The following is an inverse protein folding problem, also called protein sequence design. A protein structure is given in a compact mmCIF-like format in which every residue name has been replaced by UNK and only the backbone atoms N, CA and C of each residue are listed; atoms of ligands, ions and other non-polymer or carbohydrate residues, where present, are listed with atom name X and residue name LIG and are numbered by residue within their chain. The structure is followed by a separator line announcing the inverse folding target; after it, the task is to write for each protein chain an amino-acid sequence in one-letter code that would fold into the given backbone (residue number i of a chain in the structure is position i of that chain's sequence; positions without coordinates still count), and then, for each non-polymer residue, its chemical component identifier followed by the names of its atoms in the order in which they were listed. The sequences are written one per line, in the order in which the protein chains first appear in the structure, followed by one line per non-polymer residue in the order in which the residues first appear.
data_IF_120921587239
#
_entry.id   IF_120921587239
#
_cell.length_a   1.000
_cell.length_b   1.000
_cell.length_c   1.000
_cell.angle_alpha   90.00
_cell.angle_beta   90.00
_cell.angle_gamma   90.00
#
_symmetry.space_group_name_H-M   'P 1'
#
loop_
_entity.id
_entity.type
_entity.pdbx_description
1 polymer ?
#
# COMPACT_ATOMS: atom_id res chain seq x y z
N UNK A 1 21.71 -14.49 -12.64
CA UNK A 1 20.46 -15.67 -12.06
C UNK A 1 19.89 -15.87 -10.59
N UNK A 2 19.10 -14.97 -10.26
CA UNK A 2 19.26 -14.04 -8.97
C UNK A 2 18.09 -15.06 -7.98
N UNK A 3 18.42 -15.47 -7.46
CA UNK A 3 17.63 -15.95 -6.27
C UNK A 3 17.29 -15.78 -5.05
N UNK A 4 16.49 -15.15 -4.82
CA UNK A 4 16.30 -14.14 -3.93
C UNK A 4 15.27 -15.17 -2.74
N UNK A 5 15.51 -15.94 -2.21
CA UNK A 5 15.15 -16.05 -0.91
C UNK A 5 16.05 -16.81 0.42
N UNK A 6 16.27 -15.77 1.05
CA UNK A 6 16.79 -16.15 2.62
C UNK A 6 15.46 -16.63 3.22
N UNK A 7 15.59 -17.67 4.24
CA UNK A 7 15.76 -17.72 5.10
C UNK A 7 16.00 -17.64 6.78
N UNK A 8 15.50 -16.42 7.40
CA UNK A 8 16.18 -15.76 8.93
C UNK A 8 15.53 -16.63 9.71
N UNK A 9 16.35 -17.59 10.66
CA UNK A 9 15.89 -18.47 11.49
C UNK A 9 15.27 -18.20 13.27
N UNK A 10 15.25 -16.95 13.31
CA UNK A 10 14.85 -16.63 14.81
C UNK A 10 13.48 -16.07 15.03
N UNK A 11 13.24 -15.15 13.68
CA UNK A 11 11.80 -15.26 13.81
C UNK A 11 11.42 -15.44 12.61
N UNK A 12 9.87 -16.18 12.55
CA UNK A 12 9.87 -16.55 11.15
C UNK A 12 9.12 -15.45 10.18
N UNK A 13 9.55 -14.57 9.45
CA UNK A 13 9.55 -13.91 8.70
C UNK A 13 9.89 -14.24 7.38
N UNK A 14 9.42 -14.61 6.84
CA UNK A 14 9.65 -14.65 5.13
C UNK A 14 9.86 -13.48 4.24
N UNK A 15 10.93 -12.86 4.66
CA UNK A 15 11.10 -11.59 3.71
C UNK A 15 11.31 -11.73 2.05
N UNK A 16 10.18 -12.22 1.49
CA UNK A 16 10.20 -12.28 0.19
C UNK A 16 10.39 -10.64 -0.58
N UNK A 17 12.13 -10.43 -1.03
CA UNK A 17 12.10 -9.41 -2.07
C UNK A 17 11.51 -9.91 -3.04
N UNK A 18 10.33 -9.58 -2.61
CA UNK A 18 9.56 -9.91 -4.10
C UNK A 18 9.39 -8.13 -4.39
N UNK A 19 9.28 -7.63 -5.73
CA UNK A 19 9.20 -6.44 -6.39
C UNK A 19 7.83 -5.76 -5.78
N UNK A 20 8.43 -4.96 -4.40
CA UNK A 20 7.69 -4.16 -3.50
C UNK A 20 7.14 -2.78 -4.01
N UNK A 21 6.05 -1.61 -3.65
CA UNK A 21 5.29 -0.95 -4.34
C UNK A 21 4.56 -0.17 -3.56
N UNK A 22 4.04 0.50 -4.05
CA UNK A 22 2.77 1.33 -3.45
C UNK A 22 1.78 1.37 -4.22
N UNK A 23 0.20 1.12 -4.02
CA UNK A 23 -0.66 1.38 -5.09
C UNK A 23 -1.95 2.03 -4.90
N UNK A 24 -2.72 2.78 -5.71
CA UNK A 24 -3.87 3.38 -5.64
C UNK A 24 -4.79 2.85 -6.42
N UNK A 25 -6.01 2.58 -5.93
CA UNK A 25 -7.32 1.73 -6.28
C UNK A 25 -8.48 2.74 -6.47
N UNK A 26 -8.78 3.19 -7.77
CA UNK A 26 -10.04 3.88 -7.83
C UNK A 26 -11.32 3.13 -7.98
N UNK A 27 -12.29 3.37 -7.47
CA UNK A 27 -13.41 2.47 -8.02
C UNK A 27 -14.79 3.22 -8.30
N UNK A 28 -16.08 2.91 -8.73
CA UNK A 28 -16.99 3.27 -9.49
C UNK A 28 -17.73 4.85 -8.89
N UNK A 29 -17.92 4.40 -7.76
CA UNK A 29 -17.96 5.25 -6.59
C UNK A 29 -17.44 6.52 -6.35
N UNK A 30 -16.42 6.39 -7.21
CA UNK A 30 -15.22 8.05 -6.86
C UNK A 30 -14.18 7.80 -5.77
N UNK A 31 -14.42 6.39 -5.02
CA UNK A 31 -13.65 6.22 -3.69
C UNK A 31 -12.53 5.67 -4.01
N UNK A 32 -11.50 5.86 -3.31
CA UNK A 32 -9.80 5.69 -3.22
C UNK A 32 -9.63 5.04 -2.30
N UNK A 33 -8.72 3.97 -2.62
CA UNK A 33 -7.71 2.62 -1.53
C UNK A 33 -6.24 2.98 -2.25
N UNK A 34 -5.50 3.11 -1.25
CA UNK A 34 -4.55 3.25 -0.92
C UNK A 34 -3.76 2.01 -0.23
N UNK A 35 -2.67 0.90 -0.73
CA UNK A 35 -1.83 0.18 -0.46
C UNK A 35 -0.26 -0.05 -0.47
N UNK A 36 0.21 -1.06 -0.15
CA UNK A 36 1.39 -1.30 -0.14
C UNK A 36 1.62 -3.06 -0.63
N UNK A 37 2.68 -3.00 -1.35
CA UNK A 37 2.85 -4.68 -1.63
C UNK A 37 3.02 -4.81 -3.11
N UNK A 38 2.88 -5.72 -3.70
CA UNK A 38 3.02 -6.46 -5.41
C UNK A 38 2.01 -5.74 -5.92
N UNK A 39 1.77 -5.94 -7.46
CA UNK A 39 0.76 -5.49 -7.73
C UNK A 39 -0.11 -6.93 -7.83
N UNK A 40 -0.01 -8.13 -7.58
CA UNK A 40 -0.82 -9.02 -6.90
C UNK A 40 -1.75 -8.55 -6.03
N UNK A 41 -0.75 -8.19 -5.20
CA UNK A 41 -1.69 -8.14 -3.90
C UNK A 41 -2.85 -6.42 -3.97
N UNK A 42 -2.24 -5.68 -5.10
CA UNK A 42 -2.90 -4.65 -5.34
C UNK A 42 -4.58 -5.00 -6.40
N UNK A 43 -4.30 -6.11 -7.53
CA UNK A 43 -5.37 -6.69 -7.45
C UNK A 43 -6.39 -7.28 -6.93
N UNK A 44 -5.30 -8.13 -6.02
CA UNK A 44 -6.19 -9.48 -4.90
C UNK A 44 -7.21 -7.92 -4.04
N UNK A 45 -6.19 -6.68 -3.55
CA UNK A 45 -7.37 -5.97 -2.62
C UNK A 45 -8.67 -5.67 -3.46
N UNK A 46 -8.03 -4.60 -4.89
CA UNK A 46 -9.11 -4.15 -5.79
C UNK A 46 -10.51 -5.63 -5.65
N UNK A 47 -10.16 -6.79 -5.85
CA UNK A 47 -11.29 -7.73 -6.15
C UNK A 47 -11.44 -7.71 -4.74
N UNK A 48 -11.21 -7.72 -3.89
CA UNK A 48 -11.74 -7.89 -2.03
C UNK A 48 -13.09 -6.71 -2.00
N UNK A 49 -12.37 -5.45 -2.26
CA UNK A 49 -12.89 -4.20 -1.63
C UNK A 49 -13.93 -4.13 -2.65
N UNK A 50 -14.31 -4.48 -3.66
CA UNK A 50 -15.11 -4.72 -4.73
C UNK A 50 -16.04 -5.36 -4.18
N UNK A 51 -15.83 -6.74 -3.96
CA UNK A 51 -17.54 -7.47 -3.26
C UNK A 51 -17.54 -6.93 -1.69
N UNK A 52 -16.72 -6.64 -0.94
CA UNK A 52 -17.47 -6.04 0.17
C UNK A 52 -18.29 -4.88 0.33
N UNK A 53 -17.82 -4.24 -1.31
CA UNK A 53 -18.79 -3.01 -0.97
C UNK A 53 -19.73 -2.54 -2.16
N UNK A 54 -19.22 -3.85 -3.14
CA UNK A 54 -20.60 -3.43 -4.27
C UNK A 54 -19.67 -2.96 -5.17
N UNK A 55 -18.88 -2.24 -4.89
CA UNK A 55 -18.52 -1.11 -6.16
C UNK A 55 -16.86 -1.63 -6.63
N UNK A 56 -17.10 -1.46 -8.12
CA UNK A 56 -16.09 -1.93 -8.95
C UNK A 56 -14.87 -1.49 -9.23
N UNK A 57 -13.79 -1.99 -8.60
CA UNK A 57 -12.22 -0.82 -9.40
C UNK A 57 -12.21 -0.48 -10.72
N UNK A 58 -12.25 0.36 -10.79
CA UNK A 58 -12.02 1.18 -12.25
C UNK A 58 -10.66 1.00 -12.62
N UNK A 59 -9.55 1.87 -11.37
CA UNK A 59 -8.51 1.91 -12.47
C UNK A 59 -7.35 1.35 -10.76
N UNK A 60 -6.16 0.93 -11.57
CA UNK A 60 -5.30 0.21 -10.24
C UNK A 60 -3.73 0.98 -10.97
N UNK A 61 -3.20 2.15 -10.09
CA UNK A 61 -2.33 2.63 -10.10
C UNK A 61 -1.30 1.64 -9.41
N UNK A 62 -0.79 1.26 -10.09
CA UNK A 62 0.60 0.65 -8.82
C UNK A 62 2.28 1.32 -9.30
N UNK A 63 2.93 1.72 -8.40
CA UNK A 63 4.80 2.26 -8.07
C UNK A 63 5.19 1.03 -7.70
N UNK A 64 6.27 1.06 -8.38
CA UNK A 64 7.99 -0.19 -7.82
C UNK A 64 8.29 0.85 -6.72
N UNK A 65 8.52 0.26 -5.86
CA UNK A 65 9.48 0.74 -4.75
C UNK A 65 10.93 0.41 -4.37
N UNK A 66 11.91 0.95 -4.44
CA UNK A 66 12.63 0.54 -4.09
C UNK A 66 13.33 -0.61 -3.09
N UNK A 67 12.86 -0.47 -1.94
CA UNK A 67 12.46 -1.67 -1.05
C UNK A 67 11.23 -1.12 -0.16
N UNK A 68 10.72 -1.95 1.12
CA UNK A 68 10.21 -2.09 1.66
C UNK A 68 9.36 -0.57 2.43
N UNK A 69 10.44 0.06 3.25
CA UNK A 69 10.50 1.29 3.91
C UNK A 69 9.60 2.29 2.70
N UNK A 70 10.44 2.85 1.76
CA UNK A 70 10.01 3.10 0.81
C UNK A 70 8.86 3.20 0.17
N UNK A 71 7.91 2.14 0.06
CA UNK A 71 6.86 1.87 0.30
C UNK A 71 5.70 1.93 1.23
N UNK A 72 6.40 1.88 2.18
CA UNK A 72 5.78 2.20 3.33
C UNK A 72 5.52 4.08 3.65
N UNK A 73 6.43 4.62 2.99
CA UNK A 73 6.68 6.28 3.07
C UNK A 73 5.81 6.55 1.65
N UNK A 74 5.63 6.01 0.80
CA UNK A 74 5.11 6.17 -0.38
C UNK A 74 3.48 6.16 -0.16
N UNK A 75 3.21 5.16 0.66
CA UNK A 75 2.10 4.95 0.98
C UNK A 75 1.11 5.80 1.92
N UNK A 76 1.79 6.33 2.54
CA UNK A 76 1.60 7.36 3.80
C UNK A 76 1.61 8.50 2.81
N UNK A 77 2.22 8.88 2.37
CA UNK A 77 1.99 10.09 1.23
C UNK A 77 0.99 10.25 0.40
N UNK A 78 1.00 9.07 0.02
CA UNK A 78 -0.42 8.91 -0.99
C UNK A 78 -1.98 9.07 -0.60
N UNK A 79 -1.89 8.70 0.73
CA UNK A 79 -3.15 8.96 1.45
C UNK A 79 -2.93 9.98 2.08
N UNK A 80 -2.14 10.71 2.51
CA UNK A 80 -2.54 12.34 2.96
C UNK A 80 -2.73 13.01 2.09
N UNK A 81 -2.44 12.76 0.58
CA UNK A 81 -2.29 13.84 -0.34
C UNK A 81 -4.23 13.60 -0.99
N UNK A 82 -4.44 12.89 -0.69
CA UNK A 82 -6.14 12.49 -0.91
C UNK A 82 -6.61 12.23 0.01
N UNK A 83 -6.80 13.03 1.13
CA UNK A 83 -7.14 13.70 2.61
C UNK A 83 -6.84 12.98 3.95
N UNK A 84 -6.50 11.89 3.70
CA UNK A 84 -5.88 10.50 5.03
C UNK A 84 -7.57 9.79 4.80
N UNK A 85 -7.26 8.94 5.42
CA UNK A 85 -8.57 7.51 6.51
C UNK A 85 -9.27 8.72 6.78
N UNK A 86 -9.48 10.02 6.88
CA UNK A 86 -10.79 10.84 7.45
C UNK A 86 -11.85 10.99 6.23
N UNK A 87 -11.09 11.11 5.00
CA UNK A 87 -11.68 11.63 4.41
C UNK A 87 -12.82 10.26 3.84
N UNK A 88 -14.28 10.53 3.72
CA UNK A 88 -15.41 9.94 3.32
C UNK A 88 -15.08 9.28 2.05
N UNK A 89 -13.99 9.91 0.83
CA UNK A 89 -14.10 9.25 -0.20
C UNK A 89 -12.59 8.63 -0.28
N UNK A 90 -12.40 8.14 0.88
CA UNK A 90 -11.25 6.99 1.34
C UNK A 90 -11.64 5.74 2.10
N UNK A 91 -10.92 4.81 1.46
CA UNK A 91 -11.94 3.27 2.22
C UNK A 91 -10.76 3.16 2.89
N UNK A 92 -9.66 3.91 2.88
CA UNK A 92 -8.59 3.63 4.20
C UNK A 92 -9.27 4.14 5.30
N UNK A 93 -9.67 3.07 6.70
CA UNK A 93 -9.62 3.48 8.04
C UNK A 93 -9.00 3.78 8.70
N UNK A 94 -7.60 3.52 7.99
CA UNK A 94 -6.56 3.55 9.26
C UNK A 94 -5.07 4.57 8.50
N UNK A 95 -4.64 5.49 9.17
CA UNK A 95 -3.11 5.83 9.05
C UNK A 95 -1.87 4.52 8.04
N UNK A 96 -1.35 4.85 7.23
CA UNK A 96 -0.34 3.65 6.69
C UNK A 96 0.63 3.46 7.85
N UNK A 97 1.36 2.22 8.35
CA UNK A 97 2.36 2.30 9.06
C UNK A 97 3.55 2.72 8.81
N UNK A 98 3.85 3.50 7.50
CA UNK A 98 4.54 4.60 6.53
C UNK A 98 4.71 5.80 7.33
N UNK A 99 3.26 6.25 8.50
CA UNK A 99 3.61 7.44 8.91
C UNK A 99 4.87 7.78 10.10
N UNK A 100 5.36 6.48 10.65
CA UNK A 100 6.05 5.90 11.71
C UNK A 100 7.71 6.30 10.88
N UNK A 101 7.46 6.08 9.90
CA UNK A 101 9.00 5.60 8.88
C UNK A 101 8.84 7.54 8.32
N UNK A 102 8.40 8.07 7.80
CA UNK A 102 7.74 9.54 7.19
C UNK A 102 8.62 9.97 8.60
N UNK A 103 7.60 10.22 10.10
CA UNK A 103 8.47 10.72 10.99
C UNK A 103 9.63 10.66 11.67
N UNK A 104 10.22 9.39 11.43
CA UNK A 104 11.49 9.23 11.56
C UNK A 104 12.38 9.95 11.19
N UNK A 105 11.92 10.09 9.69
CA UNK A 105 12.96 9.96 8.40
C UNK A 105 12.92 11.67 8.05
N UNK A 106 12.37 12.32 8.19
CA UNK A 106 11.51 14.05 7.70
C UNK A 106 11.33 14.65 8.80
N UNK A 107 10.98 14.31 10.15
CA UNK A 107 10.54 14.95 11.05
C UNK A 107 8.74 15.09 11.06
N UNK A 108 8.64 16.16 12.01
CA UNK A 108 7.36 16.51 12.09
C UNK A 108 7.14 17.78 11.79
N UNK A 109 6.13 18.46 10.72
CA UNK A 109 5.16 19.66 10.26
C UNK A 109 4.51 19.78 12.15
#
# INVERSE_FOLDING_TARGET
KDWHTYYVSDSSVLVHNKCTGSYSIKFKSGKTYHGKGPLSRAKQSARRLSRKHGDDAVKIKWKPAANNQEAFIDEYRRLRFFGGPEDIMNYNMRHSPGRKLYYSRYGHY
#
